data_IF_357397222589
#
_entry.id   IF_357397222589
#
_cell.length_a   1.000
_cell.length_b   1.000
_cell.length_c   1.000
_cell.angle_alpha   90.00
_cell.angle_beta   90.00
_cell.angle_gamma   90.00
#
_symmetry.space_group_name_H-M   'P 1'
#
loop_
_entity.id
_entity.type
_entity.pdbx_description
1 polymer ?
#
# COMPACT_ATOMS: atom_id res chain seq x y z
N UNK A 1 2.59 3.40 -8.37
CA UNK A 1 2.37 2.21 -9.02
C UNK A 1 1.06 2.42 -8.45
N UNK A 2 0.56 1.89 -9.45
CA UNK A 2 -1.20 2.02 -9.26
C UNK A 2 -2.19 0.46 -9.00
N UNK A 3 -1.52 0.17 -7.68
CA UNK A 3 -2.06 -0.93 -7.42
C UNK A 3 -3.61 -0.85 -7.04
N UNK A 4 -4.04 0.30 -6.65
CA UNK A 4 -5.74 0.52 -6.56
C UNK A 4 -6.41 0.89 -8.21
N UNK A 5 -5.49 1.08 -9.23
CA UNK A 5 -6.19 1.05 -10.56
C UNK A 5 -6.32 -0.30 -10.93
N UNK A 6 -5.48 -1.61 -11.26
CA UNK A 6 -6.04 -2.43 -11.39
C UNK A 6 -7.00 -3.46 -10.94
N UNK A 7 -7.11 -3.00 -9.48
CA UNK A 7 -8.36 -3.99 -8.81
C UNK A 7 -9.30 -3.01 -8.66
N UNK A 8 -9.30 -2.11 -9.21
CA UNK A 8 -10.41 -1.09 -9.86
C UNK A 8 -10.74 -1.10 -10.69
N UNK A 9 -10.38 -1.47 -11.99
CA UNK A 9 -10.78 -2.14 -13.43
C UNK A 9 -10.77 -3.33 -13.50
N UNK A 10 -11.26 -4.03 -12.93
CA UNK A 10 -11.64 -5.41 -12.81
C UNK A 10 -13.31 -5.07 -12.70
N UNK A 11 -13.91 -4.13 -12.39
CA UNK A 11 -15.22 -3.86 -12.11
C UNK A 11 -15.55 -3.95 -10.82
N UNK A 12 -14.88 -3.77 -9.66
CA UNK A 12 -15.40 -3.92 -8.50
C UNK A 12 -15.69 -2.42 -8.03
N UNK A 13 -16.87 -2.56 -7.79
CA UNK A 13 -16.93 -0.89 -6.85
C UNK A 13 -16.71 -1.26 -5.59
N UNK A 14 -15.33 -0.13 -5.38
CA UNK A 14 -14.83 -0.52 -4.40
C UNK A 14 -15.08 0.94 -3.54
N UNK A 15 -15.51 0.63 -1.95
CA UNK A 15 -15.07 1.65 -1.04
C UNK A 15 -13.60 1.70 -0.39
N UNK A 16 -13.21 2.78 -0.74
CA UNK A 16 -11.69 2.56 0.40
C UNK A 16 -11.51 3.18 1.59
N UNK A 17 -11.23 2.58 2.62
CA UNK A 17 -11.00 3.90 4.46
C UNK A 17 -9.54 4.26 4.01
N UNK A 18 -9.50 5.52 3.69
CA UNK A 18 -8.06 6.51 3.67
C UNK A 18 -7.97 7.10 4.90
N UNK A 19 -6.63 7.36 5.56
CA UNK A 19 -6.83 7.78 6.65
C UNK A 19 -5.11 8.74 6.79
N UNK A 20 -4.87 9.70 7.03
CA UNK A 20 -4.17 10.60 7.57
C UNK A 20 -2.61 10.49 6.70
N UNK A 21 -2.98 10.79 5.56
CA UNK A 21 -1.87 12.32 5.15
C UNK A 21 -2.88 12.85 3.86
N UNK A 22 -3.10 14.28 4.22
CA UNK A 22 -3.30 15.25 2.95
C UNK A 22 -3.44 14.57 1.30
N UNK A 23 -1.77 13.83 1.06
CA UNK A 23 -1.73 13.62 0.48
C UNK A 23 -2.37 12.08 -0.82
N UNK A 24 -2.52 11.16 0.54
CA UNK A 24 -2.95 10.25 0.25
C UNK A 24 -4.39 10.21 0.57
N UNK A 25 -5.04 10.85 1.05
CA UNK A 25 -6.71 10.91 0.49
C UNK A 25 -6.80 11.61 -0.79
N UNK A 26 -6.11 12.81 -1.03
CA UNK A 26 -6.63 12.98 -2.52
C UNK A 26 -6.48 12.33 -3.50
N UNK A 27 -5.41 11.40 -3.57
CA UNK A 27 -4.69 10.29 -4.47
C UNK A 27 -5.75 9.23 -4.81
N UNK A 28 -6.07 8.99 -3.32
CA UNK A 28 -7.13 7.88 -3.28
C UNK A 28 -8.45 8.70 -4.23
N UNK A 29 -8.99 9.83 -3.76
CA UNK A 29 -9.98 10.25 -4.36
C UNK A 29 -9.84 10.12 -5.55
N UNK A 30 -8.74 10.71 -6.24
CA UNK A 30 -8.52 10.21 -7.77
C UNK A 30 -8.87 9.19 -8.62
N UNK A 31 -7.52 8.34 -7.44
CA UNK A 31 -8.08 6.87 -8.33
C UNK A 31 -9.46 6.04 -8.32
N UNK A 32 -10.10 6.51 -7.09
CA UNK A 32 -11.13 5.57 -7.28
C UNK A 32 -12.07 6.10 -8.06
N UNK A 33 -12.15 7.20 -8.34
CA UNK A 33 -12.68 7.78 -9.65
C UNK A 33 -14.12 7.81 -9.72
N UNK A 34 -14.70 7.92 -10.29
CA UNK A 34 -16.60 7.96 -10.43
C UNK A 34 -17.10 7.05 -9.68
N UNK A 35 -16.99 6.36 -9.76
CA UNK A 35 -17.96 5.04 -9.22
C UNK A 35 -17.35 4.37 -7.97
N UNK A 36 -16.51 4.52 -7.13
CA UNK A 36 -15.88 4.24 -5.75
C UNK A 36 -16.24 5.76 -4.66
N UNK A 37 -16.39 5.15 -3.66
CA UNK A 37 -16.76 6.21 -2.33
C UNK A 37 -15.43 6.28 -1.36
N UNK A 38 -14.96 6.94 -1.26
CA UNK A 38 -13.49 6.91 -0.11
C UNK A 38 -14.51 7.52 1.10
N UNK A 39 -13.91 6.54 1.77
CA UNK A 39 -14.28 7.05 3.95
C UNK A 39 -13.13 7.85 4.27
N UNK A 40 -13.34 8.69 5.51
CA UNK A 40 -12.21 8.84 5.76
C UNK A 40 -12.75 8.80 7.02
N UNK A 41 -11.84 8.50 7.92
CA UNK A 41 -11.57 8.13 9.54
C UNK A 41 -10.78 9.26 10.08
N UNK A 42 -11.95 10.06 10.99
CA UNK A 42 -11.30 11.04 11.53
C UNK A 42 -10.29 10.76 12.99
N UNK A 43 -10.28 11.95 13.82
CA UNK A 43 -9.05 11.71 14.53
C UNK A 43 -10.01 12.08 16.47
N UNK A 44 -9.58 11.31 17.11
CA UNK A 44 -10.29 11.78 18.46
C UNK A 44 -9.33 11.80 19.42
N UNK A 45 -9.10 12.88 19.87
CA UNK A 45 -7.55 13.11 20.91
C UNK A 45 -6.41 12.98 20.63
N UNK A 46 -5.78 13.27 19.14
CA UNK A 46 -4.96 12.78 18.48
C UNK A 46 -4.68 11.37 17.80
N UNK A 47 -5.88 10.83 18.01
CA UNK A 47 -5.47 9.30 17.65
C UNK A 47 -6.33 9.03 16.37
N UNK A 48 -6.56 7.76 16.27
CA UNK A 48 -7.72 7.28 15.21
C UNK A 48 -8.45 6.90 15.72
N UNK A 49 -10.32 7.29 15.58
CA UNK A 49 -11.03 6.90 16.34
C UNK A 49 -11.32 5.55 15.76
N UNK A 50 -11.15 4.45 16.59
CA UNK A 50 -11.81 3.14 16.17
C UNK A 50 -13.05 3.10 15.90
N UNK A 51 -14.19 3.58 16.93
CA UNK A 51 -15.58 3.11 16.59
C UNK A 51 -15.80 3.96 15.49
N UNK A 52 -15.57 5.57 14.76
CA UNK A 52 -15.61 5.79 13.55
C UNK A 52 -15.35 5.09 12.59
N UNK A 53 -14.07 4.34 12.75
CA UNK A 53 -13.46 3.24 11.58
C UNK A 53 -14.20 1.89 11.87
N UNK A 54 -14.64 1.55 12.82
CA UNK A 54 -15.56 0.61 12.53
C UNK A 54 -17.24 0.96 11.80
N UNK A 55 -17.63 1.90 11.96
CA UNK A 55 -18.56 2.26 11.36
C UNK A 55 -18.78 2.28 9.83
N UNK A 56 -17.66 2.86 9.43
CA UNK A 56 -16.92 2.87 8.40
C UNK A 56 -16.85 1.88 7.25
N UNK A 57 -16.58 0.90 8.07
CA UNK A 57 -15.74 -0.46 7.53
C UNK A 57 -17.20 -1.00 7.19
N UNK A 58 -17.59 -1.81 6.15
CA UNK A 58 -18.70 -2.59 4.92
C UNK A 58 -18.22 -3.28 4.79
N UNK A 59 -19.28 -4.55 4.29
CA UNK A 59 -18.89 -5.36 3.39
C UNK A 59 -18.22 -5.35 1.97
N UNK A 60 -18.49 -3.77 1.55
CA UNK A 60 -18.39 -3.47 0.36
C UNK A 60 -16.62 -2.80 0.15
N UNK A 61 -16.05 -2.05 1.60
CA UNK A 61 -14.91 -2.20 1.36
C UNK A 61 -13.99 -2.86 1.26
N UNK A 62 -12.81 -2.79 0.09
CA UNK A 62 -12.24 -3.37 -0.55
C UNK A 62 -10.36 -3.09 0.19
N UNK A 63 -10.40 -1.81 0.29
CA UNK A 63 -9.10 -1.37 0.56
C UNK A 63 -9.29 -0.59 1.92
N UNK A 64 -8.09 -0.95 2.61
CA UNK A 64 -8.01 -0.04 3.91
C UNK A 64 -6.47 0.39 4.12
N UNK A 65 -6.55 1.85 3.56
CA UNK A 65 -5.19 2.85 3.40
C UNK A 65 -4.75 3.52 4.93
N UNK A 66 -3.58 3.02 5.91
CA UNK A 66 -3.72 3.31 7.03
C UNK A 66 -1.76 4.02 7.44
N UNK A 67 -1.34 5.31 7.74
CA UNK A 67 -0.07 5.55 8.09
C UNK A 67 0.12 5.06 9.26
N UNK A 68 1.40 4.28 9.88
CA UNK A 68 1.79 3.66 10.58
C UNK A 68 1.95 4.20 11.96
N UNK A 69 3.09 5.00 11.64
CA UNK A 69 2.98 6.70 12.46
C UNK A 69 3.00 8.16 11.93
N UNK A 70 1.96 8.70 12.29
CA UNK A 70 2.15 10.30 11.80
C UNK A 70 3.61 11.19 11.48
N UNK A 71 3.97 11.78 10.80
CA UNK A 71 4.63 12.48 10.53
C UNK A 71 4.18 14.18 11.59
N UNK A 72 3.38 14.25 11.55
CA UNK A 72 3.07 15.40 12.44
C UNK A 72 2.45 15.33 13.32
N UNK A 73 1.53 14.88 14.16
CA UNK A 73 1.89 14.18 15.27
C UNK A 73 2.41 13.44 16.33
N UNK A 74 3.03 12.23 15.60
CA UNK A 74 3.47 11.22 16.23
C UNK A 74 3.34 10.09 16.17
N UNK A 75 1.78 10.03 16.28
CA UNK A 75 1.09 9.08 17.25
C UNK A 75 0.81 7.62 16.06
N UNK A 76 1.35 6.85 16.92
CA UNK A 76 1.58 5.38 16.29
C UNK A 76 0.13 4.53 16.44
N UNK A 77 -0.75 4.25 15.09
CA UNK A 77 -2.02 3.50 14.89
C UNK A 77 -2.04 2.24 15.35
N UNK A 78 -2.29 1.58 15.83
CA UNK A 78 -2.84 0.30 16.26
C UNK A 78 -2.92 -0.87 14.78
N UNK A 79 -2.01 -1.06 13.99
CA UNK A 79 -2.32 -1.63 12.93
C UNK A 79 -2.66 -3.10 12.88
N UNK A 80 -2.09 -3.74 14.08
CA UNK A 80 -2.19 -4.89 13.85
C UNK A 80 -3.84 -5.17 14.38
N UNK A 81 -4.78 -4.37 15.24
CA UNK A 81 -5.85 -4.67 15.00
C UNK A 81 -6.69 -3.96 14.11
N UNK A 82 -6.27 -2.97 13.39
CA UNK A 82 -7.02 -2.25 11.88
C UNK A 82 -6.79 -3.00 11.03
N UNK A 83 -6.11 -3.99 10.86
CA UNK A 83 -5.55 -5.22 9.70
C UNK A 83 -6.86 -6.22 10.34
N UNK A 84 -6.67 -6.75 11.54
CA UNK A 84 -7.72 -7.79 11.89
C UNK A 84 -9.15 -7.37 11.69
N UNK A 85 -9.45 -5.85 12.02
CA UNK A 85 -11.21 -5.33 11.43
C UNK A 85 -11.09 -5.59 9.46
N UNK A 86 -10.12 -4.94 9.07
CA UNK A 86 -10.58 -4.99 7.45
C UNK A 86 -10.31 -6.42 6.98
N UNK A 87 -9.92 -7.05 7.75
CA UNK A 87 -10.14 -8.75 7.04
C UNK A 87 -11.38 -9.12 7.28
N UNK A 88 -11.85 -8.83 8.71
CA UNK A 88 -13.33 -9.45 8.88
C UNK A 88 -14.17 -9.20 7.61
N UNK A 89 -14.28 -8.05 6.85
CA UNK A 89 -14.88 -7.21 5.77
C UNK A 89 -13.98 -7.92 4.68
N UNK A 90 -13.35 -8.76 4.18
CA UNK A 90 -12.40 -9.00 3.30
C UNK A 90 -11.72 -8.18 2.63
N UNK A 91 -11.58 -6.94 3.17
CA UNK A 91 -10.84 -5.83 2.24
C UNK A 91 -9.37 -6.21 3.21
N UNK A 92 -8.40 -4.96 1.90
CA UNK A 92 -7.06 -5.42 2.09
C UNK A 92 -6.38 -3.94 2.54
N UNK A 93 -5.44 -4.86 3.52
CA UNK A 93 -4.90 -3.84 4.29
C UNK A 93 -3.26 -3.13 4.09
N UNK A 94 -3.38 -1.67 3.57
CA UNK A 94 -2.03 -1.43 2.87
C UNK A 94 -1.41 0.03 3.95
N UNK A 95 -0.49 -0.15 4.32
CA UNK A 95 0.46 0.43 5.50
C UNK A 95 1.23 0.98 5.11
N UNK A 96 1.09 2.73 5.05
CA UNK A 96 2.31 3.36 4.95
C UNK A 96 3.20 3.07 6.18
N UNK A 97 4.53 2.74 6.38
CA UNK A 97 5.39 2.52 7.22
C UNK A 97 6.73 3.54 6.86
N UNK A 98 6.41 4.86 5.95
CA UNK A 98 7.16 5.38 6.13
C UNK A 98 7.97 6.58 7.14
N UNK A 99 7.55 6.86 7.86
CA UNK A 99 7.72 6.99 9.37
C UNK A 99 7.96 6.51 10.21
N UNK A 100 7.23 4.90 10.52
CA UNK A 100 7.40 4.07 11.35
C UNK A 100 8.88 3.12 11.23
N UNK A 101 8.95 2.63 10.24
CA UNK A 101 10.69 1.73 10.04
C UNK A 101 11.31 2.59 10.28
N UNK A 102 12.39 3.75 10.21
CA UNK A 102 13.11 4.57 10.22
C UNK A 102 13.61 4.49 12.17
N UNK A 103 12.28 4.74 12.93
CA UNK A 103 11.77 4.99 14.40
C UNK A 103 12.03 3.55 15.18
N UNK A 104 11.34 2.11 14.84
CA UNK A 104 10.96 1.49 15.25
C UNK A 104 11.41 -0.01 14.87
N UNK A 105 10.93 -0.89 15.47
CA UNK A 105 11.11 -2.41 14.86
C UNK A 105 10.06 -2.89 14.36
N UNK A 106 9.64 -2.89 13.20
CA UNK A 106 8.82 -3.27 12.21
C UNK A 106 8.66 -4.92 12.10
N UNK A 107 7.63 -5.53 12.47
CA UNK A 107 7.46 -6.84 11.81
C UNK A 107 6.29 -7.15 11.13
N UNK A 108 6.47 -7.11 9.50
CA UNK A 108 4.97 -7.17 8.99
C UNK A 108 4.12 -8.66 9.12
N UNK A 109 4.55 -9.35 9.49
CA UNK A 109 4.04 -10.51 9.69
C UNK A 109 3.11 -10.46 10.83
N UNK A 110 3.42 -10.07 12.29
CA UNK A 110 2.62 -9.27 12.65
C UNK A 110 2.09 -8.23 13.33
N UNK A 111 1.92 -7.14 12.71
CA UNK A 111 1.53 -6.66 11.78
C UNK A 111 0.07 -7.40 11.08
N UNK A 112 0.37 -8.02 10.35
CA UNK A 112 -0.74 -8.54 9.21
C UNK A 112 -1.37 -7.39 8.28
N UNK A 113 -0.40 -6.81 7.56
CA UNK A 113 -0.50 -5.72 6.82
C UNK A 113 -0.34 -6.76 5.39
N UNK A 114 -1.60 -6.10 4.51
CA UNK A 114 -1.47 -7.24 2.89
C UNK A 114 -0.04 -6.37 2.15
N UNK A 115 -0.16 -4.92 2.31
CA UNK A 115 0.76 -3.87 1.72
C UNK A 115 1.16 -3.31 2.65
N UNK A 116 3.10 -3.12 2.78
CA UNK A 116 3.59 -2.42 3.56
C UNK A 116 4.46 -1.42 2.58
N UNK A 117 4.40 -0.24 2.83
CA UNK A 117 5.65 0.78 1.67
C UNK A 117 6.62 1.58 3.04
N UNK A 118 7.56 1.91 2.18
CA UNK A 118 8.59 2.85 3.08
C UNK A 118 9.24 3.76 1.87
N UNK A 119 10.10 4.60 2.27
CA UNK A 119 11.76 5.15 1.69
C UNK A 119 12.39 5.17 1.89
N UNK A 120 13.20 4.79 1.22
CA UNK A 120 14.96 4.43 1.98
C UNK A 120 15.40 6.05 2.66
N UNK A 121 15.02 7.56 1.72
CA UNK A 121 15.56 8.75 2.40
C UNK A 121 15.79 8.94 3.81
N UNK A 122 14.40 8.43 4.35
CA UNK A 122 13.79 8.27 5.55
C UNK A 122 14.03 7.52 6.95
N UNK A 123 15.17 6.36 6.02
CA UNK A 123 15.81 5.65 6.93
C UNK A 123 17.17 5.39 6.75
N UNK A 124 17.81 6.96 6.55
CA UNK A 124 19.52 6.78 6.72
C UNK A 124 19.69 6.65 5.15
N UNK A 125 19.38 6.05 4.36
CA UNK A 125 19.49 5.95 3.10
C UNK A 125 19.63 7.44 2.10
N UNK A 126 19.86 6.72 0.79
CA UNK A 126 19.75 7.87 -0.78
C UNK A 126 18.21 7.97 -1.20
N UNK A 127 18.05 9.42 -1.55
CA UNK A 127 16.64 9.40 -2.67
C UNK A 127 16.88 8.30 -3.80
N UNK A 128 15.59 8.51 -4.35
CA UNK A 128 15.29 7.63 -5.62
C UNK A 128 15.11 6.28 -5.17
N UNK A 129 15.09 5.41 -3.77
CA UNK A 129 14.49 4.21 -3.71
C UNK A 129 13.31 4.06 -2.85
N UNK A 130 12.55 3.14 -2.63
CA UNK A 130 11.92 2.83 -1.48
C UNK A 130 11.69 1.53 -1.97
N UNK A 131 10.87 0.70 -0.93
CA UNK A 131 10.56 -0.47 -0.88
C UNK A 131 8.83 -1.13 -0.73
N UNK A 132 8.39 -1.70 -1.16
CA UNK A 132 7.22 -2.58 -1.07
C UNK A 132 7.12 -3.83 -0.52
N UNK A 133 6.68 -4.17 0.54
CA UNK A 133 6.37 -5.61 0.92
C UNK A 133 4.78 -6.08 0.59
N UNK A 134 4.54 -6.65 -0.27
CA UNK A 134 3.06 -7.06 -0.24
C UNK A 134 3.16 -9.00 0.24
N UNK A 135 2.06 -9.62 0.61
CA UNK A 135 1.76 -11.08 0.37
C UNK A 135 1.59 -11.42 -0.73
N UNK A 136 2.65 -12.68 -0.71
CA UNK A 136 2.97 -13.35 -2.20
C UNK A 136 1.05 -13.69 -2.79
N UNK A 137 0.26 -14.08 -2.52
CA UNK A 137 -1.03 -14.04 -2.79
C UNK A 137 -1.45 -13.02 -3.79
N UNK A 138 -1.40 -11.91 -3.16
CA UNK A 138 -1.53 -10.76 -3.95
C UNK A 138 -0.73 -10.61 -5.11
N UNK A 139 0.31 -10.21 -4.59
CA UNK A 139 1.29 -10.21 -5.66
C UNK A 139 1.15 -10.88 -6.96
N UNK A 140 1.52 -11.98 -6.84
CA UNK A 140 1.47 -13.19 -7.69
C UNK A 140 -0.32 -12.67 -9.18
N UNK A 141 -0.83 -12.26 -8.15
CA UNK A 141 -2.41 -11.74 -8.81
C UNK A 141 -2.07 -11.14 -10.04
N UNK A 142 -1.30 -9.65 -9.60
CA UNK A 142 -0.95 -8.32 -9.85
C UNK A 142 0.14 -8.55 -11.05
N UNK A 143 -0.77 -7.65 -12.35
CA UNK A 143 0.05 -7.51 -13.42
C UNK A 143 1.06 -6.27 -13.04
N UNK A 144 2.35 -6.63 -13.74
CA UNK A 144 3.30 -5.22 -13.67
C UNK A 144 2.79 -3.94 -14.28
N UNK A 145 3.02 -2.89 -13.78
CA UNK A 145 2.87 -1.68 -13.83
C UNK A 145 3.93 -1.22 -14.97
N UNK A 146 5.24 -1.23 -14.59
CA UNK A 146 6.25 -1.08 -15.61
C UNK A 146 6.76 -2.12 -16.15
N UNK A 147 7.35 -1.79 -17.19
CA UNK A 147 8.00 -2.72 -18.05
C UNK A 147 9.07 -2.19 -18.38
N UNK A 148 10.27 -3.35 -18.43
CA UNK A 148 11.83 -2.70 -19.26
C UNK A 148 12.76 -3.86 -18.81
N UNK A 149 14.16 -3.82 -19.04
CA UNK A 149 14.93 -5.10 -19.04
C UNK A 149 14.74 -5.61 -17.27
N UNK A 150 15.33 -6.77 -17.05
CA UNK A 150 15.24 -7.35 -15.85
C UNK A 150 13.80 -8.10 -15.80
N UNK A 151 12.93 -7.71 -15.49
CA UNK A 151 11.11 -8.61 -15.25
C UNK A 151 10.63 -9.25 -16.36
N UNK A 152 11.31 -9.01 -17.70
CA UNK A 152 10.23 -9.49 -18.25
C UNK A 152 11.24 -11.15 -19.00
N UNK A 153 10.66 -12.38 -19.19
CA UNK A 153 11.15 -13.58 -19.79
C UNK A 153 10.71 -13.63 -21.00
N UNK A 154 9.41 -13.60 -21.33
CA UNK A 154 9.47 -14.08 -23.02
C UNK A 154 8.97 -12.52 -23.30
N UNK A 155 9.15 -12.35 -24.99
CA UNK A 155 8.53 -11.69 -25.79
C UNK A 155 7.70 -11.83 -26.85
N UNK A 156 6.22 -11.96 -27.37
CA UNK A 156 6.30 -11.90 -28.46
C UNK A 156 5.77 -10.77 -29.47
N UNK A 157 5.16 -10.94 -30.37
CA UNK A 157 4.34 -9.80 -31.07
C UNK A 157 3.49 -9.22 -30.11
N UNK A 158 2.53 -9.82 -29.54
CA UNK A 158 1.34 -9.63 -29.07
C UNK A 158 1.02 -9.55 -27.31
N UNK A 159 2.03 -10.23 -26.62
CA UNK A 159 2.09 -10.41 -25.48
C UNK A 159 3.74 -10.80 -25.24
N UNK A 160 3.59 -10.50 -23.62
CA UNK A 160 5.01 -10.80 -23.13
C UNK A 160 5.02 -11.78 -21.64
N UNK A 161 5.55 -12.44 -21.02
CA UNK A 161 5.79 -13.08 -19.65
C UNK A 161 6.24 -12.58 -18.83
N UNK A 162 6.61 -12.25 -17.96
CA UNK A 162 7.13 -11.86 -16.35
C UNK A 162 7.88 -12.91 -15.99
N UNK A 163 9.40 -12.72 -15.44
CA UNK A 163 9.88 -13.70 -14.11
C UNK A 163 9.05 -13.36 -12.83
N UNK A 164 9.40 -14.84 -12.06
CA UNK A 164 8.85 -14.39 -11.00
C UNK A 164 8.83 -13.69 -9.86
N UNK A 165 8.27 -13.38 -9.16
CA UNK A 165 8.84 -12.29 -7.70
C UNK A 165 9.80 -12.59 -7.02
N UNK A 166 10.67 -11.59 -6.67
CA UNK A 166 10.11 -10.46 -6.70
C UNK A 166 10.83 -9.43 -8.12
N UNK A 167 10.97 -10.14 -9.01
CA UNK A 167 11.70 -9.95 -10.49
C UNK A 167 10.50 -9.16 -11.07
N UNK A 168 9.10 -9.45 -11.17
CA UNK A 168 7.83 -9.04 -12.15
C UNK A 168 7.98 -7.34 -11.91
N UNK A 169 8.16 -6.78 -10.42
CA UNK A 169 7.71 -5.91 -10.08
C UNK A 169 9.57 -5.03 -10.29
N UNK A 170 9.99 -5.31 -10.63
CA UNK A 170 11.52 -4.87 -10.53
C UNK A 170 12.20 -4.57 -12.51
N UNK A 171 11.35 -3.41 -12.93
CA UNK A 171 11.61 -3.10 -14.03
C UNK A 171 12.34 -2.50 -14.37
N UNK A 172 13.47 -2.47 -15.26
CA UNK A 172 15.03 -1.80 -15.44
C UNK A 172 15.73 -2.23 -14.68
N UNK A 173 17.40 -1.49 -15.33
CA UNK A 173 17.84 -1.49 -14.95
C UNK A 173 17.63 -0.97 -13.16
N UNK A 174 18.49 -1.31 -12.01
CA UNK A 174 18.03 -0.60 -10.68
C UNK A 174 19.15 0.11 -10.51
N UNK A 175 19.08 1.21 -9.77
CA UNK A 175 19.35 2.46 -9.09
C UNK A 175 20.97 1.59 -8.38
N UNK A 176 21.77 1.14 -8.55
CA UNK A 176 22.94 0.37 -7.99
C UNK A 176 23.92 1.12 -6.90
N UNK A 177 23.67 2.43 -6.82
CA UNK A 177 24.03 3.02 -5.97
C UNK A 177 23.30 3.31 -4.73
N UNK A 178 21.91 3.13 -5.00
CA UNK A 178 20.89 3.22 -3.72
C UNK A 178 21.06 2.40 -2.92
N UNK A 179 21.22 0.62 -3.15
CA UNK A 179 21.27 0.12 -1.94
C UNK A 179 22.98 -0.21 -1.77
N UNK A 180 23.88 0.64 -2.12
CA UNK A 180 25.17 0.44 -1.54
C UNK A 180 25.58 1.20 0.11
N UNK A 181 24.65 2.12 -0.03
CA UNK A 181 24.80 3.12 1.70
C UNK A 181 24.27 2.58 2.66
#
# INVERSE_FOLDING_TARGET
>A
VDLQREILEEGMRSSSLLWNTIPTSFLGRKLVGRQGQVGLCYLKDGGLDLEDFREKLTDRTKFVSITHASNVLGVINPIQELAQLAHEKGAIMVVDGAQSVPHMKIDVQKLDADFFVFSGHKMAGPTGIGVLYGKEQYLNQMSPVEFGGEMIDFVYEQSATWKELPWKFEAGTPNMLAPLV
#
